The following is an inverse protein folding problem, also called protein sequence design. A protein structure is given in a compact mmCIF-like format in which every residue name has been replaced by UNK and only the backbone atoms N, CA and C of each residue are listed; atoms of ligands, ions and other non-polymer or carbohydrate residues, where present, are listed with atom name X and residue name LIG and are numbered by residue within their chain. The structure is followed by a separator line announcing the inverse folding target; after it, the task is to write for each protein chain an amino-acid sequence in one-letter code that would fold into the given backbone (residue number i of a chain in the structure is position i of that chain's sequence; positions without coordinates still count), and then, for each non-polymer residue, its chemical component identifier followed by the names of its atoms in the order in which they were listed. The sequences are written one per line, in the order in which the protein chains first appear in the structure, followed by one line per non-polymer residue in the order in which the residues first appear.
data_IF_699240392269
#
_entry.id   IF_699240392269
#
_cell.length_a   1.000
_cell.length_b   1.000
_cell.length_c   1.000
_cell.angle_alpha   90.00
_cell.angle_beta   90.00
_cell.angle_gamma   90.00
#
_symmetry.space_group_name_H-M   'P 1'
#
loop_
_entity.id
_entity.type
_entity.pdbx_description
1 polymer ?
#
# COMPACT_ATOMS: atom_id res chain seq x y z
N UNK A 1 -42.48 34.87 -40.38
CA UNK A 1 -42.04 32.98 -40.23
C UNK A 1 -40.33 33.06 -40.12
N UNK A 2 -39.99 32.71 -38.50
CA UNK A 2 -38.38 32.99 -38.52
C UNK A 2 -38.31 31.73 -37.77
N UNK A 3 -37.30 31.04 -37.92
CA UNK A 3 -36.77 29.97 -37.59
C UNK A 3 -35.55 30.16 -36.31
N UNK A 4 -35.99 29.37 -35.54
CA UNK A 4 -34.92 29.30 -34.85
C UNK A 4 -33.87 28.33 -34.72
N UNK A 5 -32.82 28.15 -34.83
CA UNK A 5 -31.65 27.30 -34.85
C UNK A 5 -31.81 26.69 -33.25
N UNK A 6 -32.04 25.68 -32.99
CA UNK A 6 -30.98 25.40 -31.41
C UNK A 6 -29.63 25.00 -31.66
N UNK A 7 -28.36 25.72 -31.46
CA UNK A 7 -27.37 25.14 -31.65
C UNK A 7 -27.71 23.95 -29.83
N UNK A 8 -26.86 22.87 -30.67
CA UNK A 8 -26.68 21.63 -29.05
C UNK A 8 -25.85 21.57 -28.86
N UNK A 9 -25.11 22.07 -27.45
CA UNK A 9 -23.85 21.74 -27.46
C UNK A 9 -23.37 20.62 -27.71
N UNK A 10 -22.22 20.80 -28.50
CA UNK A 10 -21.64 18.94 -28.56
C UNK A 10 -20.64 19.04 -27.08
N UNK A 11 -20.77 17.73 -26.36
CA UNK A 11 -20.16 17.08 -25.19
C UNK A 11 -18.80 16.62 -25.54
N UNK A 12 -17.80 17.48 -25.11
CA UNK A 12 -16.68 17.19 -25.70
C UNK A 12 -16.00 16.08 -24.69
N UNK A 13 -15.63 14.75 -25.39
CA UNK A 13 -15.21 13.73 -25.04
C UNK A 13 -13.37 14.17 -24.34
N UNK A 14 -13.56 13.93 -22.60
CA UNK A 14 -13.03 13.77 -21.78
C UNK A 14 -11.32 12.94 -22.66
N UNK A 15 -10.61 13.41 -23.00
CA UNK A 15 -9.33 13.00 -23.02
C UNK A 15 -8.86 11.44 -22.03
N UNK A 16 -8.58 10.75 -22.33
CA UNK A 16 -7.71 9.55 -21.41
C UNK A 16 -6.81 10.54 -20.39
N UNK A 17 -7.54 10.67 -19.21
CA UNK A 17 -6.21 11.31 -18.69
C UNK A 17 -4.57 10.06 -18.08
N UNK A 18 -4.07 10.63 -18.42
CA UNK A 18 -2.77 9.80 -18.26
C UNK A 18 -3.04 9.20 -16.86
N UNK A 19 -2.22 7.91 -16.07
CA UNK A 19 -2.06 7.45 -15.14
C UNK A 19 -1.45 8.85 -14.50
N UNK A 20 -1.50 9.22 -13.03
CA UNK A 20 -0.69 9.91 -12.56
C UNK A 20 0.90 9.45 -12.18
N UNK A 21 1.58 10.30 -12.83
CA UNK A 21 3.17 9.88 -12.32
C UNK A 21 3.45 9.67 -10.74
N UNK A 22 4.21 8.25 -10.78
CA UNK A 22 4.92 7.86 -9.71
C UNK A 22 6.07 9.08 -9.33
N UNK A 23 5.13 9.24 -7.77
CA UNK A 23 5.75 9.89 -6.80
C UNK A 23 7.53 9.95 -6.53
N UNK A 24 8.01 11.00 -6.41
CA UNK A 24 9.37 10.88 -6.11
C UNK A 24 10.27 9.84 -5.34
N UNK A 25 9.64 9.62 -4.66
CA UNK A 25 10.13 9.02 -3.06
C UNK A 25 9.91 7.36 -3.44
N UNK A 26 9.08 6.77 -4.41
CA UNK A 26 8.37 5.72 -4.85
C UNK A 26 9.44 5.30 -6.16
N UNK A 27 9.92 6.45 -6.93
CA UNK A 27 10.75 6.58 -8.29
C UNK A 27 12.15 6.11 -7.51
N UNK A 28 12.70 6.74 -6.65
CA UNK A 28 14.08 6.40 -5.99
C UNK A 28 13.90 5.17 -5.31
N UNK A 29 12.70 4.52 -4.64
CA UNK A 29 12.30 3.55 -4.14
C UNK A 29 12.97 2.19 -5.05
N UNK A 30 12.30 1.84 -6.32
CA UNK A 30 11.82 1.72 -7.60
C UNK A 30 13.32 1.20 -7.99
N UNK A 31 13.70 2.37 -8.29
CA UNK A 31 15.39 2.65 -8.60
C UNK A 31 16.49 1.68 -7.84
N UNK A 32 16.48 2.20 -6.97
CA UNK A 32 17.62 1.14 -5.75
C UNK A 32 17.15 -0.62 -5.90
N UNK A 33 15.64 -0.77 -5.77
CA UNK A 33 15.29 -2.08 -5.99
C UNK A 33 16.12 -2.61 -6.86
N UNK A 34 15.75 -2.12 -8.39
CA UNK A 34 16.27 -2.35 -9.71
C UNK A 34 17.88 -2.56 -9.70
N UNK A 35 18.42 -1.64 -9.20
CA UNK A 35 19.66 -1.71 -8.95
C UNK A 35 20.55 -3.02 -8.16
N UNK A 36 19.74 -3.45 -6.89
CA UNK A 36 19.48 -4.22 -6.10
C UNK A 36 19.22 -5.61 -6.47
N UNK A 37 18.33 -5.75 -7.54
CA UNK A 37 18.09 -6.96 -7.84
C UNK A 37 16.88 -7.69 -7.36
N UNK A 38 16.22 -6.74 -6.35
CA UNK A 38 15.25 -7.21 -5.73
C UNK A 38 13.21 -7.46 -6.60
N UNK A 39 13.22 -8.57 -6.12
CA UNK A 39 12.04 -9.33 -7.23
C UNK A 39 10.82 -8.94 -7.12
N UNK A 40 10.85 -7.32 -6.25
CA UNK A 40 9.23 -6.25 -6.01
C UNK A 40 9.93 -4.99 -5.74
N UNK A 41 8.54 -3.82 -5.93
CA UNK A 41 9.38 -2.49 -6.46
C UNK A 41 10.18 -1.49 -5.76
N UNK A 42 10.78 -2.24 -4.47
CA UNK A 42 10.91 -1.91 -3.56
C UNK A 42 10.78 -1.86 -2.14
N UNK A 43 11.29 -0.47 -1.80
CA UNK A 43 10.36 -0.57 0.39
C UNK A 43 10.88 1.62 0.55
N UNK A 44 9.70 1.62 1.66
CA UNK A 44 9.88 2.81 2.10
C UNK A 44 9.54 2.61 3.46
N UNK A 45 10.05 3.80 4.22
CA UNK A 45 9.95 3.82 5.45
C UNK A 45 8.55 3.96 6.24
N UNK A 46 7.98 4.49 6.91
CA UNK A 46 6.64 4.58 7.52
C UNK A 46 6.16 6.38 7.50
N UNK A 47 8.07 6.84 7.33
CA UNK A 47 7.58 8.53 7.55
C UNK A 47 7.59 8.68 6.00
N UNK A 48 7.78 7.82 5.21
CA UNK A 48 7.69 8.72 3.63
C UNK A 48 6.85 7.62 3.00
N UNK A 49 6.15 6.70 3.74
CA UNK A 49 4.64 5.85 3.62
C UNK A 49 3.49 7.04 3.64
N UNK A 50 3.67 7.46 4.69
CA UNK A 50 2.08 8.70 5.49
C UNK A 50 2.09 9.30 4.70
N UNK A 51 2.70 10.35 4.18
CA UNK A 51 2.46 11.85 3.26
C UNK A 51 1.71 11.28 1.94
N UNK A 52 2.18 10.39 1.18
CA UNK A 52 1.54 9.58 0.22
C UNK A 52 0.27 9.21 0.70
N UNK A 53 0.06 8.20 1.28
CA UNK A 53 -1.05 8.03 1.83
C UNK A 53 -1.81 9.15 2.38
N UNK A 54 -1.94 10.05 3.00
CA UNK A 54 -2.47 11.11 3.27
C UNK A 54 -2.66 12.09 2.30
N UNK A 55 -1.91 12.04 1.01
CA UNK A 55 -2.41 13.33 -0.01
C UNK A 55 -2.91 12.34 -0.95
N UNK A 56 -3.11 10.81 -0.90
CA UNK A 56 -4.06 10.85 -2.05
C UNK A 56 -3.05 9.51 -2.91
N UNK A 57 -1.99 9.45 -2.86
CA UNK A 57 -1.11 9.71 -3.51
C UNK A 57 -0.50 7.72 -3.84
N UNK A 58 -0.87 6.96 -2.86
CA UNK A 58 -0.59 5.52 -2.40
C UNK A 58 -1.63 5.01 -1.66
N UNK A 59 -2.31 3.88 -1.71
CA UNK A 59 -3.02 2.88 -1.37
C UNK A 59 -2.27 1.81 0.18
N UNK A 60 -2.49 2.29 1.26
CA UNK A 60 -1.83 1.91 2.56
C UNK A 60 -2.58 0.38 2.41
N UNK A 61 -2.12 -0.82 2.13
CA UNK A 61 -2.95 -1.90 2.52
C UNK A 61 -1.90 -3.11 3.92
N UNK A 62 -2.76 -3.26 4.50
CA UNK A 62 -2.65 -3.77 5.86
C UNK A 62 -2.44 -5.54 5.74
N UNK A 63 -1.60 -6.47 5.71
CA UNK A 63 -1.11 -7.65 5.38
C UNK A 63 -1.28 -8.28 6.37
N UNK A 64 -1.34 -7.92 7.67
CA UNK A 64 -1.09 -8.72 9.12
C UNK A 64 -3.09 -9.30 8.98
N UNK A 65 -2.54 -10.01 10.29
CA UNK A 65 -3.87 -10.97 10.65
C UNK A 65 -5.17 -9.54 10.87
N UNK A 66 -6.28 -10.42 11.55
CA UNK A 66 -7.43 -9.42 11.31
C UNK A 66 -7.20 -9.79 13.35
N UNK A 67 -6.89 -10.63 13.87
CA UNK A 67 -6.58 -10.52 14.91
C UNK A 67 -5.29 -9.15 15.52
N UNK A 68 -4.58 -9.21 14.77
CA UNK A 68 -3.14 -8.60 14.90
C UNK A 68 -3.64 -6.91 14.80
N UNK A 69 -4.64 -6.50 13.80
CA UNK A 69 -5.18 -5.22 13.42
C UNK A 69 -6.43 -4.78 14.33
N UNK A 70 -6.98 -5.90 15.36
CA UNK A 70 -7.97 -5.60 16.58
C UNK A 70 -7.43 -5.13 17.47
N UNK A 71 -6.46 -6.13 18.03
CA UNK A 71 -5.70 -5.79 19.21
C UNK A 71 -4.51 -5.13 19.46
N UNK A 72 -3.87 -4.90 18.26
CA UNK A 72 -2.63 -4.36 18.61
C UNK A 72 -2.69 -3.01 17.74
N UNK A 73 -3.97 -2.80 16.97
CA UNK A 73 -3.85 -1.65 16.59
C UNK A 73 -3.65 -1.60 15.26
N UNK A 74 -4.49 -0.52 14.49
CA UNK A 74 -4.40 -0.11 12.80
C UNK A 74 -4.29 0.93 12.73
N UNK A 75 -3.83 1.01 11.09
CA UNK A 75 -4.07 2.76 10.49
C UNK A 75 -5.13 3.13 9.76
N UNK A 76 -5.63 4.11 10.70
CA UNK A 76 -7.50 4.24 10.23
C UNK A 76 -7.09 4.51 8.75
N UNK A 77 -8.24 4.17 7.81
CA UNK A 77 -8.34 3.79 6.70
C UNK A 77 -7.34 3.43 5.67
N UNK A 78 -6.69 2.44 6.22
CA UNK A 78 -5.78 1.30 5.80
C UNK A 78 -6.76 0.14 5.16
N UNK A 79 -6.41 -0.19 4.03
CA UNK A 79 -7.39 -1.76 2.92
C UNK A 79 -6.88 -2.49 4.36
N UNK A 80 -7.28 -4.14 3.95
CA UNK A 80 -7.08 -4.95 4.85
C UNK A 80 -6.93 -6.23 3.32
N UNK A 81 -6.23 -6.81 3.49
CA UNK A 81 -5.68 -8.27 2.42
C UNK A 81 -4.58 -8.99 3.52
N UNK A 82 -5.12 -10.20 3.83
CA UNK A 82 -4.36 -10.93 5.23
C UNK A 82 -3.01 -11.47 4.12
N UNK A 83 -1.97 -11.48 4.32
CA UNK A 83 -1.10 -12.57 3.69
C UNK A 83 -0.62 -13.93 4.41
N UNK A 84 -0.94 -13.59 6.00
CA UNK A 84 -1.68 -15.23 6.60
C UNK A 84 -2.92 -14.71 7.57
N UNK A 85 -3.31 -15.42 7.95
CA UNK A 85 -4.80 -15.38 8.86
C UNK A 85 -4.50 -16.52 10.07
N UNK A 86 -5.55 -15.89 11.33
CA UNK A 86 -4.97 -16.56 12.77
C UNK A 86 -3.65 -16.48 12.66
N UNK A 87 -3.54 -17.12 14.29
CA UNK A 87 -2.55 -17.23 15.39
C UNK A 87 -1.43 -18.05 15.43
N UNK A 88 -2.01 -18.91 13.96
CA UNK A 88 -0.99 -20.13 13.27
C UNK A 88 -0.08 -18.95 12.28
N UNK A 89 -0.42 -18.50 11.75
CA UNK A 89 -0.03 -17.40 10.45
C UNK A 89 -0.40 -18.61 9.03
N UNK A 90 -1.20 -19.17 9.08
CA UNK A 90 -1.44 -19.73 7.69
C UNK A 90 -1.93 -18.83 7.10
N UNK A 91 -0.92 -19.36 5.62
CA UNK A 91 -0.59 -18.29 4.34
C UNK A 91 -2.09 -18.44 4.02
N UNK A 92 -2.11 -16.85 3.24
CA UNK A 92 -3.53 -16.62 1.92
C UNK A 92 -2.89 -16.78 0.73
N UNK A 93 -3.42 -18.21 0.07
CA UNK A 93 -3.07 -18.60 -1.01
C UNK A 93 -3.74 -17.58 -2.22
N UNK A 94 -4.89 -16.88 -1.87
CA UNK A 94 -5.71 -16.47 -2.95
C UNK A 94 -5.11 -14.57 -2.62
N UNK A 95 -3.77 -14.49 -1.65
CA UNK A 95 -3.56 -12.89 -1.46
C UNK A 95 -3.37 -12.10 -2.44
N UNK A 96 -2.84 -12.86 -3.18
CA UNK A 96 -2.44 -11.93 -4.91
C UNK A 96 -3.61 -11.65 -5.65
N UNK A 97 -4.73 -12.92 -6.07
CA UNK A 97 -5.95 -12.59 -6.24
C UNK A 97 -6.70 -11.39 -5.62
N UNK A 98 -6.52 -11.56 -4.16
CA UNK A 98 -7.25 -10.16 -3.63
C UNK A 98 -6.95 -9.12 -3.44
N UNK A 99 -5.44 -9.03 -3.81
CA UNK A 99 -5.02 -7.19 -3.47
C UNK A 99 -5.54 -7.16 -5.02
N UNK A 100 -5.06 -7.93 -6.12
CA UNK A 100 -5.75 -7.34 -7.68
C UNK A 100 -6.88 -6.52 -7.54
N UNK A 101 -7.98 -7.39 -7.04
CA UNK A 101 -9.05 -7.30 -6.75
C UNK A 101 -9.56 -5.48 -5.99
N UNK A 102 -8.93 -5.99 -5.29
CA UNK A 102 -8.70 -4.53 -4.42
C UNK A 102 -8.39 -3.64 -4.91
N UNK A 103 -7.43 -3.45 -5.69
CA UNK A 103 -6.41 -2.18 -6.56
C UNK A 103 -7.36 -1.89 -7.55
N UNK A 104 -7.84 -2.96 -8.03
CA UNK A 104 -8.62 -2.69 -9.72
C UNK A 104 -10.19 -1.60 -8.97
N UNK A 105 -10.82 -1.74 -8.00
CA UNK A 105 -11.79 -1.37 -7.55
C UNK A 105 -11.42 0.31 -7.41
N UNK A 106 -10.04 0.73 -7.13
CA UNK A 106 -9.55 2.03 -6.61
C UNK A 106 -10.28 2.80 -8.07
N UNK A 107 -10.69 4.07 -8.29
CA UNK A 107 -10.82 4.85 -8.92
C UNK A 107 -9.81 5.56 -9.72
N UNK A 108 -8.35 5.11 -9.52
CA UNK A 108 -7.08 5.38 -9.94
C UNK A 108 -6.03 4.72 -9.91
N UNK A 109 -5.15 4.25 -10.69
CA UNK A 109 -4.02 2.83 -10.48
C UNK A 109 -3.57 3.26 -9.69
N UNK A 110 -3.40 3.54 -8.38
CA UNK A 110 -2.47 4.08 -7.43
C UNK A 110 -1.26 2.86 -6.94
N UNK A 111 0.21 3.48 -6.75
CA UNK A 111 0.74 2.46 -6.37
C UNK A 111 0.40 1.71 -4.58
N UNK A 112 0.81 1.05 -4.55
CA UNK A 112 0.36 0.21 -3.44
C UNK A 112 1.54 0.16 -2.41
N UNK A 113 1.35 -0.18 -0.95
CA UNK A 113 2.41 0.02 -0.33
C UNK A 113 1.80 -0.74 1.05
N UNK A 114 2.35 -1.94 1.16
CA UNK A 114 1.95 -3.07 1.81
C UNK A 114 2.83 -3.05 3.26
N UNK A 115 1.56 -3.48 4.39
CA UNK A 115 2.00 -2.90 5.60
C UNK A 115 2.10 -4.15 6.06
N UNK A 116 3.01 -4.83 6.97
CA UNK A 116 3.08 -5.65 8.61
C UNK A 116 3.26 -5.17 9.91
N UNK A 117 3.72 -6.39 10.09
CA UNK A 117 3.86 -6.16 11.64
C UNK A 117 5.55 -5.19 11.66
N UNK A 118 6.27 -6.09 11.03
CA UNK A 118 7.85 -5.46 11.23
C UNK A 118 8.76 -5.22 9.50
N UNK A 119 7.49 -5.52 8.63
CA UNK A 119 8.45 -5.10 7.21
C UNK A 119 8.56 -7.01 6.63
N UNK A 120 8.38 -7.64 7.04
CA UNK A 120 9.33 -8.96 6.33
C UNK A 120 8.33 -9.64 5.82
N UNK A 121 7.01 -9.57 6.16
CA UNK A 121 6.18 -10.31 5.85
C UNK A 121 5.40 -9.72 4.28
N UNK A 122 5.37 -8.12 4.85
CA UNK A 122 5.34 -7.72 3.76
C UNK A 122 5.95 -7.52 2.15
N UNK A 123 7.51 -7.49 2.79
CA UNK A 123 8.15 -7.90 1.69
C UNK A 123 7.64 -9.05 1.13
N UNK A 124 7.37 -9.93 1.29
CA UNK A 124 7.36 -11.77 0.68
C UNK A 124 5.86 -11.31 -0.13
N UNK A 125 5.45 -10.43 0.59
CA UNK A 125 4.01 -10.22 -0.34
C UNK A 125 3.90 -9.45 -1.27
N UNK A 126 4.74 -8.53 -1.49
CA UNK A 126 5.17 -7.55 -2.81
C UNK A 126 5.37 -8.22 -3.43
N UNK A 127 6.66 -9.59 -3.25
CA UNK A 127 7.47 -10.12 -4.03
C UNK A 127 6.09 -10.94 -4.93
N UNK A 128 5.09 -11.63 -4.07
CA UNK A 128 4.14 -12.35 -4.79
C UNK A 128 3.32 -11.77 -5.33
N UNK A 129 3.28 -10.46 -5.20
CA UNK A 129 2.40 -9.55 -6.15
C UNK A 129 2.45 -9.08 -7.33
N UNK A 130 3.97 -8.68 -7.16
CA UNK A 130 5.07 -8.73 -8.55
C UNK A 130 4.92 -9.76 -9.28
N UNK A 131 5.20 -10.98 -8.43
CA UNK A 131 5.13 -12.40 -9.60
C UNK A 131 3.71 -12.39 -10.40
N UNK A 132 2.93 -12.12 -10.13
CA UNK A 132 1.30 -11.72 -10.08
C UNK A 132 1.24 -10.81 -11.41
N UNK A 133 2.20 -10.09 -11.86
CA UNK A 133 2.01 -8.94 -12.87
C UNK A 133 1.53 -7.55 -11.97
N UNK A 134 1.40 -7.45 -10.93
CA UNK A 134 1.46 -6.16 -9.56
C UNK A 134 2.75 -5.24 -9.87
N UNK A 135 2.86 -4.53 -11.11
CA UNK A 135 4.57 -4.03 -10.89
C UNK A 135 4.55 -2.83 -9.86
N UNK A 136 3.48 -2.11 -9.06
CA UNK A 136 3.83 -0.98 -8.52
C UNK A 136 3.48 -0.88 -6.82
N UNK A 137 4.18 -2.08 -6.07
CA UNK A 137 3.68 -2.75 -5.37
C UNK A 137 5.16 -2.95 -4.24
N UNK A 138 4.81 -1.60 -3.00
CA UNK A 138 6.22 -1.76 -2.38
C UNK A 138 6.46 -1.93 -1.18
N UNK A 139 7.22 -2.06 -0.35
CA UNK A 139 7.32 -2.68 1.31
C UNK A 139 7.28 -1.34 1.90
N UNK A 140 6.77 -1.33 3.12
CA UNK A 140 6.23 -0.14 4.16
C UNK A 140 7.36 -1.16 5.12
N UNK A 141 9.02 -1.12 5.05
CA UNK A 141 10.18 -1.34 5.97
C UNK A 141 9.73 -1.20 7.47
N UNK A 142 9.89 -1.83 8.62
CA UNK A 142 10.06 -1.20 9.68
C UNK A 142 8.39 -1.93 10.24
N UNK A 143 7.31 -2.06 9.59
CA UNK A 143 6.67 -1.82 9.82
C UNK A 143 5.34 -0.69 10.86
N UNK A 144 4.57 -1.83 11.16
CA UNK A 144 3.46 -1.18 12.36
C UNK A 144 4.00 -0.90 13.63
N UNK A 145 5.00 -2.22 14.39
CA UNK A 145 5.53 -2.24 15.24
C UNK A 145 6.97 -2.05 15.35
N UNK A 146 7.53 -2.01 14.60
CA UNK A 146 9.17 -2.25 13.75
C UNK A 146 9.70 -3.20 15.08
N UNK A 147 11.50 -3.02 14.60
CA UNK A 147 12.05 -3.99 14.83
C UNK A 147 12.17 -4.73 16.49
N UNK A 148 12.60 -5.88 16.96
CA UNK A 148 13.13 -5.63 18.19
C UNK A 148 14.34 -5.37 18.36
N UNK A 149 13.90 -4.37 19.73
CA UNK A 149 15.29 -4.17 20.48
C UNK A 149 15.97 -5.52 21.18
N UNK A 150 17.03 -5.56 21.59
CA UNK A 150 18.24 -6.44 22.92
C UNK A 150 17.30 -7.16 23.68
N UNK A 151 16.20 -6.73 24.28
CA UNK A 151 14.96 -7.19 24.91
C UNK A 151 13.87 -8.18 24.46
N UNK A 152 13.98 -8.14 23.27
CA UNK A 152 13.17 -8.96 21.87
C UNK A 152 11.65 -8.02 22.08
N UNK A 153 11.37 -6.63 22.55
CA UNK A 153 10.11 -6.37 22.74
C UNK A 153 10.46 -4.77 21.50
N UNK A 154 9.46 -4.67 20.86
CA UNK A 154 9.14 -3.76 19.64
C UNK A 154 8.22 -2.58 20.19
N UNK A 155 8.81 -1.28 19.12
CA UNK A 155 8.10 0.01 19.30
C UNK A 155 8.83 0.72 19.96
N UNK A 156 10.35 0.57 20.34
CA UNK A 156 11.74 0.87 21.11
C UNK A 156 12.45 2.27 20.05
N UNK A 157 12.50 1.31 18.77
CA UNK A 157 13.49 2.57 18.40
C UNK A 157 12.74 2.99 16.49
N UNK A 158 11.77 2.21 16.14
CA UNK A 158 11.37 2.44 14.66
C UNK A 158 9.95 1.68 14.18
N UNK A 159 9.08 1.77 13.61
CA UNK A 159 8.19 1.42 13.30
C UNK A 159 6.75 2.27 13.23
N UNK A 160 6.09 1.81 12.70
CA UNK A 160 4.53 3.35 12.19
C UNK A 160 4.26 4.24 13.82
N UNK A 161 3.84 3.27 14.96
CA UNK A 161 3.79 3.69 16.10
C UNK A 161 5.09 4.11 16.95
N UNK A 162 5.93 4.12 16.84
CA UNK A 162 7.29 4.63 17.57
C UNK A 162 7.06 5.56 16.72
N UNK A 163 7.34 6.35 15.86
CA UNK A 163 7.33 8.09 14.90
C UNK A 163 5.74 8.53 14.95
N UNK A 164 4.92 8.15 15.79
CA UNK A 164 4.05 9.01 16.28
C UNK A 164 3.00 8.90 15.29
N UNK A 165 2.91 8.10 14.39
CA UNK A 165 1.83 8.35 12.79
C UNK A 165 0.55 7.84 13.29
N UNK A 166 -0.64 7.99 12.69
CA UNK A 166 -1.92 8.07 12.85
C UNK A 166 -2.26 6.49 13.36
N UNK A 167 -2.59 6.39 14.32
CA UNK A 167 -3.21 4.94 14.63
C UNK A 167 -4.28 4.67 15.57
N UNK A 168 -5.19 3.97 15.57
CA UNK A 168 -6.19 3.43 16.46
C UNK A 168 -6.18 2.26 17.08
N UNK A 169 -6.72 1.44 18.12
CA UNK A 169 -7.13 0.47 18.82
C UNK A 169 -8.45 0.19 19.32
N UNK A 170 -9.03 -1.10 19.24
CA UNK A 170 -10.34 -1.19 20.03
C UNK A 170 -10.17 -1.35 21.31
#
# INVERSE_FOLDING_TARGET
MTHATTDTPTAAAAAPQQPPALPAVLQQALAQAQAQGLPYAGSVTPLQAWPLVQQGQALLVDVRTAEERKFVGQVPGSAHVAWASGTALTRNPRFARELAALHAKQPQPLPVLLLCRSGKRSALAAQEAAKAGLTHVFNVSEGFEGDHDALQQRGHFNGWRFYGLPWVQD
#
